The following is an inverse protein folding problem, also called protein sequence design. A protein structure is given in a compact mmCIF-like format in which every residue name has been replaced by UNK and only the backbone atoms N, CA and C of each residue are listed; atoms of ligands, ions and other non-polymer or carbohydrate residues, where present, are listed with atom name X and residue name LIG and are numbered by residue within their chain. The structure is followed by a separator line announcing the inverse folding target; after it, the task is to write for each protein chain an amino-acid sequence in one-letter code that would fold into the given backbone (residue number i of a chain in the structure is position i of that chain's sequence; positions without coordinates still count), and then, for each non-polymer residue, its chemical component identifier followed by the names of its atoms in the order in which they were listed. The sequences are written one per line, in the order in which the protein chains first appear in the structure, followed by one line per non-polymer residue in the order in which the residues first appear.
data_IF_181033658330
#
_entry.id   IF_181033658330
#
_cell.length_a   1.000
_cell.length_b   1.000
_cell.length_c   1.000
_cell.angle_alpha   90.00
_cell.angle_beta   90.00
_cell.angle_gamma   90.00
#
_symmetry.space_group_name_H-M   'P 1'
#
loop_
_entity.id
_entity.type
_entity.pdbx_description
1 polymer ?
#
# COMPACT_ATOMS: atom_id res chain seq x y z
N UNK A 1 19.56 15.45 -54.76
CA UNK A 1 18.92 14.76 -54.32
C UNK A 1 19.27 14.28 -53.40
N UNK A 2 19.15 14.81 -51.86
CA UNK A 2 19.42 14.15 -50.83
C UNK A 2 18.45 15.12 -49.68
N UNK A 3 17.43 13.51 -49.62
CA UNK A 3 16.51 13.68 -48.31
C UNK A 3 17.38 14.04 -46.69
N UNK A 4 16.44 15.12 -46.87
CA UNK A 4 16.71 15.60 -45.34
C UNK A 4 16.94 14.24 -44.21
N UNK A 5 17.68 14.26 -43.59
CA UNK A 5 17.44 13.75 -42.46
C UNK A 5 16.21 13.78 -41.30
N UNK A 6 15.44 13.20 -41.60
CA UNK A 6 14.20 13.42 -40.54
C UNK A 6 14.44 12.43 -39.08
N UNK A 7 14.90 13.36 -38.35
CA UNK A 7 14.92 12.94 -37.31
C UNK A 7 13.88 11.88 -36.67
N UNK A 8 13.81 11.34 -36.41
CA UNK A 8 13.18 10.18 -36.03
C UNK A 8 12.80 10.97 -34.96
N UNK A 9 11.73 11.52 -34.20
CA UNK A 9 11.37 11.68 -33.19
C UNK A 9 10.84 10.42 -32.30
N UNK A 10 11.71 10.76 -31.80
CA UNK A 10 11.75 9.42 -30.66
C UNK A 10 9.81 9.20 -30.39
N UNK A 11 9.54 8.33 -30.37
CA UNK A 11 8.12 8.01 -30.49
C UNK A 11 8.26 7.49 -29.11
N UNK A 12 6.93 7.99 -28.32
CA UNK A 12 6.60 7.91 -26.83
C UNK A 12 6.64 6.93 -26.27
N UNK A 13 6.91 5.55 -27.29
CA UNK A 13 6.89 4.29 -26.29
C UNK A 13 7.60 3.57 -26.20
N UNK A 14 8.54 4.58 -26.16
CA UNK A 14 10.27 4.52 -25.23
C UNK A 14 10.07 4.29 -23.64
N UNK A 15 8.81 5.00 -23.04
CA UNK A 15 9.01 5.71 -21.82
C UNK A 15 8.62 4.46 -20.22
N UNK A 16 8.25 3.42 -20.89
CA UNK A 16 8.14 2.78 -19.65
C UNK A 16 8.23 0.93 -20.72
N UNK A 17 8.88 -0.06 -19.62
CA UNK A 17 9.16 -1.12 -19.80
C UNK A 17 8.10 -1.79 -19.15
N UNK A 18 6.95 -2.70 -20.10
CA UNK A 18 5.99 -3.19 -19.70
C UNK A 18 6.15 -4.46 -18.71
N UNK A 19 6.91 -5.33 -18.94
CA UNK A 19 7.10 -5.77 -18.00
C UNK A 19 7.66 -5.56 -16.19
N UNK A 20 9.09 -4.23 -16.45
CA UNK A 20 9.16 -4.14 -15.43
C UNK A 20 7.83 -2.90 -14.44
N UNK A 21 7.42 -2.72 -15.27
CA UNK A 21 5.66 -2.05 -14.66
C UNK A 21 4.38 -2.87 -14.06
N UNK A 22 4.89 -4.21 -14.74
CA UNK A 22 3.82 -5.31 -14.25
C UNK A 22 4.36 -6.10 -13.06
N UNK A 23 5.51 -6.51 -13.11
CA UNK A 23 6.85 -6.76 -12.22
C UNK A 23 6.29 -5.93 -10.67
N UNK A 24 6.95 -4.56 -10.79
CA UNK A 24 6.58 -3.40 -10.21
C UNK A 24 4.72 -3.49 -9.46
N UNK A 25 4.17 -3.25 -10.03
CA UNK A 25 2.68 -3.63 -9.69
C UNK A 25 2.07 -4.79 -9.16
N UNK A 26 2.77 -5.79 -9.15
CA UNK A 26 2.70 -7.03 -8.70
C UNK A 26 3.35 -6.62 -7.20
N UNK A 27 4.45 -6.72 -6.91
CA UNK A 27 5.33 -6.60 -5.93
C UNK A 27 4.55 -5.21 -4.76
N UNK A 28 4.04 -4.46 -5.34
CA UNK A 28 3.45 -2.75 -4.21
C UNK A 28 2.26 -3.89 -3.74
N UNK A 29 1.38 -4.72 -4.88
CA UNK A 29 0.02 -5.55 -4.50
C UNK A 29 0.66 -6.35 -3.31
N UNK A 30 1.68 -7.02 -3.28
CA UNK A 30 2.35 -8.44 -2.41
C UNK A 30 2.73 -7.39 -1.14
N UNK A 31 3.60 -6.06 -0.95
CA UNK A 31 3.75 -5.51 0.17
C UNK A 31 2.71 -5.02 0.73
N UNK A 32 1.67 -4.81 -0.05
CA UNK A 32 0.44 -3.76 0.75
C UNK A 32 -0.02 -4.93 1.60
N UNK A 33 -0.01 -6.31 1.46
CA UNK A 33 -0.71 -7.37 2.34
C UNK A 33 0.87 -8.11 3.14
N UNK A 34 1.68 -7.49 3.14
CA UNK A 34 2.66 -8.22 3.71
C UNK A 34 2.59 -7.39 5.14
N UNK A 35 2.69 -5.79 4.78
CA UNK A 35 2.57 -4.36 5.74
C UNK A 35 1.39 -4.56 6.69
N UNK A 36 -0.25 -4.81 5.92
CA UNK A 36 -0.99 -4.72 6.90
C UNK A 36 -0.92 -6.32 7.16
N UNK A 37 -0.88 -7.81 6.98
CA UNK A 37 -0.46 -8.64 7.71
C UNK A 37 0.73 -8.46 9.21
N UNK A 38 1.72 -7.70 8.39
CA UNK A 38 2.31 -7.16 9.54
C UNK A 38 1.95 -6.16 10.94
N UNK A 39 0.95 -5.38 10.31
CA UNK A 39 0.45 -4.49 11.78
C UNK A 39 -0.78 -5.15 12.01
N UNK A 40 -1.37 -5.73 11.32
CA UNK A 40 -2.64 -6.48 12.09
C UNK A 40 -1.94 -7.86 13.31
N UNK A 41 -0.98 -8.22 12.52
CA UNK A 41 -0.09 -9.60 14.13
C UNK A 41 0.66 -8.12 14.86
N UNK A 42 1.04 -6.98 14.82
CA UNK A 42 1.53 -6.62 16.24
C UNK A 42 0.10 -5.91 16.57
N UNK A 43 -0.56 -5.55 15.89
CA UNK A 43 -1.97 -5.19 16.94
C UNK A 43 -2.40 -6.29 17.71
N UNK A 44 -2.70 -7.64 16.76
CA UNK A 44 -3.05 -8.89 17.70
C UNK A 44 -1.89 -9.43 19.19
N UNK A 45 -0.54 -9.11 18.89
CA UNK A 45 -0.40 -9.34 19.79
C UNK A 45 -0.16 -8.37 20.99
N UNK A 46 -0.16 -7.01 20.66
CA UNK A 46 -0.17 -5.78 21.45
C UNK A 46 -1.44 -5.97 22.77
N UNK A 47 -2.86 -6.33 21.94
CA UNK A 47 -3.96 -6.36 22.78
C UNK A 47 -3.94 -8.22 23.26
N UNK A 48 -3.08 -9.41 23.15
CA UNK A 48 -2.67 -10.43 24.00
C UNK A 48 -2.09 -9.84 25.11
N UNK A 49 -0.80 -9.06 25.08
CA UNK A 49 0.12 -8.68 26.19
C UNK A 49 -0.69 -8.03 26.88
N UNK A 50 -1.40 -6.90 26.84
CA UNK A 50 -2.38 -6.24 27.21
C UNK A 50 -3.55 -7.02 28.16
N UNK A 51 -3.88 -7.90 27.84
CA UNK A 51 -4.66 -8.98 28.75
C UNK A 51 -3.94 -9.46 29.62
N UNK A 52 -2.52 -10.19 29.22
CA UNK A 52 -1.70 -10.88 30.26
C UNK A 52 -1.38 -9.41 31.82
N UNK A 53 -1.46 -8.46 30.94
CA UNK A 53 -1.08 -7.41 31.96
C UNK A 53 -2.36 -7.43 33.03
N UNK A 54 -3.53 -7.38 32.48
CA UNK A 54 -4.51 -7.51 33.81
C UNK A 54 -4.38 -8.72 34.47
N UNK A 55 -4.36 -9.87 33.78
CA UNK A 55 -4.38 -11.31 34.26
C UNK A 55 -3.58 -11.19 35.27
N UNK A 56 -2.59 -10.33 35.17
CA UNK A 56 -1.15 -10.57 36.51
C UNK A 56 -1.37 -9.96 37.29
N UNK A 57 -2.19 -8.85 37.49
CA UNK A 57 -2.89 -7.76 37.88
C UNK A 57 -1.76 -6.35 38.21
N UNK A 58 -0.59 -6.21 37.00
CA UNK A 58 0.37 -5.39 36.86
C UNK A 58 -0.63 -4.26 35.95
N UNK A 59 -1.21 -4.38 35.20
CA UNK A 59 -2.29 -3.50 35.00
C UNK A 59 -3.71 -3.48 35.91
N UNK A 60 -4.18 -2.46 36.49
CA UNK A 60 -5.50 -2.01 37.60
C UNK A 60 -5.84 -1.39 36.97
N UNK A 61 -7.38 -1.56 36.42
CA UNK A 61 -8.50 -0.49 36.39
C UNK A 61 -8.58 0.11 37.80
N UNK A 62 -8.58 -0.15 39.24
CA UNK A 62 -8.95 0.83 40.14
C UNK A 62 -8.41 2.06 40.11
N UNK A 63 -9.14 2.95 40.37
CA UNK A 63 -9.30 4.55 40.14
C UNK A 63 -9.34 5.32 38.62
N UNK A 64 -9.07 4.04 37.93
CA UNK A 64 -9.31 5.02 36.67
C UNK A 64 -11.32 5.02 36.22
N UNK A 65 -10.89 5.85 35.23
CA UNK A 65 -12.53 6.96 34.81
C UNK A 65 -12.84 5.92 34.35
N UNK A 66 -14.45 5.96 34.02
CA UNK A 66 -14.70 5.36 32.30
C UNK A 66 -14.06 5.67 31.19
N UNK A 67 -14.00 6.85 31.19
CA UNK A 67 -13.63 7.31 30.05
C UNK A 67 -11.91 6.83 29.85
N UNK A 68 -11.11 6.46 30.79
CA UNK A 68 -9.79 6.33 30.55
C UNK A 68 -9.68 4.64 30.55
N UNK A 69 -11.16 3.67 30.67
CA UNK A 69 -11.12 2.02 30.63
C UNK A 69 -11.40 2.51 29.10
N UNK A 70 -11.91 3.06 28.37
CA UNK A 70 -12.47 3.12 27.04
C UNK A 70 -11.94 3.29 26.45
N UNK A 71 -10.76 4.63 26.78
CA UNK A 71 -9.60 5.10 25.75
C UNK A 71 -8.23 4.05 25.53
N UNK A 72 -8.32 2.71 26.50
CA UNK A 72 -7.33 1.62 26.27
C UNK A 72 -7.51 0.80 25.09
N UNK A 73 -8.93 0.22 25.14
CA UNK A 73 -9.50 -0.33 23.60
C UNK A 73 -8.83 0.24 22.64
N UNK A 74 -9.40 1.66 22.41
CA UNK A 74 -9.24 2.08 21.13
C UNK A 74 -7.21 2.43 20.56
N UNK A 75 -6.69 2.81 21.67
CA UNK A 75 -5.17 2.72 21.81
C UNK A 75 -4.69 1.52 21.09
N UNK A 76 -5.05 0.03 21.52
CA UNK A 76 -4.82 -1.13 20.53
C UNK A 76 -4.97 -1.34 19.31
N UNK A 77 -6.44 -0.65 19.08
CA UNK A 77 -6.71 -0.70 17.31
C UNK A 77 -6.37 0.05 16.49
N UNK A 78 -6.13 1.58 16.88
CA UNK A 78 -5.14 2.49 16.86
C UNK A 78 -3.91 2.15 15.51
N UNK A 79 -3.29 1.16 16.57
CA UNK A 79 -1.73 0.83 15.51
C UNK A 79 -2.62 0.32 14.18
N UNK A 80 -3.45 -0.16 14.04
CA UNK A 80 -3.69 -1.13 13.07
C UNK A 80 -4.17 0.03 11.82
N UNK A 81 -4.03 1.19 12.31
CA UNK A 81 -4.38 2.79 11.43
C UNK A 81 -3.41 2.57 10.08
N UNK A 82 -2.17 2.67 10.60
CA UNK A 82 -1.07 2.80 9.65
C UNK A 82 -1.07 1.67 8.62
N UNK A 83 -1.21 0.64 8.94
CA UNK A 83 -1.14 -0.44 8.40
C UNK A 83 -2.07 -0.67 6.93
N UNK A 84 -3.52 0.08 7.64
CA UNK A 84 -4.66 0.67 6.63
C UNK A 84 -4.20 1.19 5.66
N UNK A 85 -3.49 2.54 6.48
CA UNK A 85 -3.19 3.81 5.27
C UNK A 85 -1.77 3.11 4.16
N UNK A 86 -1.19 2.40 4.42
CA UNK A 86 -0.11 1.59 3.88
C UNK A 86 -0.86 0.83 3.03
N UNK A 87 -1.62 0.10 3.33
CA UNK A 87 -2.35 -0.93 2.22
C UNK A 87 -2.93 0.27 1.18
N UNK A 88 -4.08 0.54 1.61
CA UNK A 88 -4.71 1.33 0.84
C UNK A 88 -3.53 2.43 -0.83
N UNK A 89 -2.86 3.08 0.16
CA UNK A 89 -1.54 3.87 -0.50
C UNK A 89 -1.22 2.97 -1.81
N UNK A 90 -0.60 1.88 -1.25
CA UNK A 90 0.07 0.28 -2.13
C UNK A 90 -0.73 0.31 -3.53
N UNK A 91 -2.22 -0.22 -2.87
CA UNK A 91 -3.19 -0.90 -3.48
C UNK A 91 -3.22 0.24 -4.81
N UNK A 92 -3.81 1.79 -4.30
CA UNK A 92 -4.12 2.61 -5.36
C UNK A 92 -2.81 2.91 -6.32
N UNK A 93 -1.47 2.77 -5.31
CA UNK A 93 -0.32 2.74 -6.43
C UNK A 93 -0.54 1.61 -7.71
N UNK A 94 -0.59 0.45 -7.27
CA UNK A 94 -0.69 -0.60 -7.82
C UNK A 94 -1.47 0.00 -8.86
N UNK A 95 -2.73 0.44 -8.75
CA UNK A 95 -3.64 0.26 -10.07
C UNK A 95 -3.39 1.35 -10.74
N UNK A 96 -2.74 2.71 -10.15
CA UNK A 96 -2.58 4.12 -10.84
C UNK A 96 -1.74 3.39 -12.47
N UNK A 97 -0.70 2.52 -11.68
CA UNK A 97 0.59 1.79 -12.41
C UNK A 97 -0.21 1.03 -13.63
N UNK A 98 -0.86 0.31 -12.96
CA UNK A 98 -1.76 -0.69 -14.28
C UNK A 98 -2.64 -0.12 -15.70
N UNK A 99 -3.12 0.82 -15.07
CA UNK A 99 -4.15 2.41 -15.70
C UNK A 99 -3.11 2.85 -16.52
N UNK A 100 -2.13 3.66 -16.47
CA UNK A 100 -1.17 3.82 -17.23
C UNK A 100 -0.28 3.01 -18.15
N UNK A 101 -0.41 1.98 -18.00
CA UNK A 101 0.24 1.04 -18.87
C UNK A 101 -0.91 0.63 -19.91
N UNK A 102 -2.23 0.70 -19.34
CA UNK A 102 -3.03 0.28 -20.26
C UNK A 102 -3.74 1.76 -21.31
N UNK A 103 -3.34 3.03 -21.14
CA UNK A 103 -3.36 3.86 -21.61
C UNK A 103 -2.08 3.90 -22.36
N UNK A 104 -0.88 3.64 -22.15
CA UNK A 104 0.03 3.34 -23.21
C UNK A 104 -0.10 2.57 -24.40
N UNK A 105 -0.11 1.29 -23.77
CA UNK A 105 -0.35 0.44 -24.77
C UNK A 105 -2.49 0.59 -26.18
N UNK A 106 -2.90 1.49 -25.54
CA UNK A 106 -4.16 1.66 -26.48
C UNK A 106 -3.29 2.57 -27.58
N UNK A 107 -2.26 4.17 -26.55
CA UNK A 107 -1.63 4.84 -27.23
C UNK A 107 -0.81 4.35 -28.74
N UNK A 108 -0.65 3.57 -28.20
CA UNK A 108 0.84 2.43 -29.38
C UNK A 108 -0.73 1.24 -30.00
N UNK A 109 -1.40 1.38 -29.90
CA UNK A 109 -2.19 0.58 -31.08
C UNK A 109 -3.15 1.46 -31.98
N UNK A 110 -3.50 2.61 -31.32
CA UNK A 110 -4.22 4.16 -31.98
C UNK A 110 -3.06 4.35 -33.17
N UNK A 111 -1.67 4.79 -32.89
CA UNK A 111 -0.92 4.85 -33.60
C UNK A 111 -0.15 3.96 -34.83
N UNK A 112 -0.41 2.81 -34.65
CA UNK A 112 -0.15 2.02 -35.74
C UNK A 112 -1.41 1.52 -36.73
N UNK A 113 -2.59 2.38 -36.38
CA UNK A 113 -3.76 2.43 -37.26
C UNK A 113 -3.56 3.90 -38.30
#
# INVERSE_FOLDING_TARGET
MDGSSEKRIGFLGTYFDRDAVLRLARLAGVLAWVLLGFYAYTTFISIGQFWVLVATGVASYEGVNLFDRLSIPTMQISQLSPGLVYFITLKTAQQVLLILLDVEDNSRRAARK
#
